data_IF_256209492783
#
_entry.id   IF_256209492783
#
_cell.length_a   1.000
_cell.length_b   1.000
_cell.length_c   1.000
_cell.angle_alpha   90.00
_cell.angle_beta   90.00
_cell.angle_gamma   90.00
#
_symmetry.space_group_name_H-M   'P 1'
#
loop_
_entity.id
_entity.type
_entity.pdbx_description
1 polymer ?
#
# COMPACT_ATOMS: atom_id res chain seq x y z
N UNK A 1 4.18 -48.56 1.87
CA UNK A 1 3.67 -47.74 0.93
C UNK A 1 4.74 -46.98 0.80
N UNK A 2 4.95 -47.26 -0.84
CA UNK A 2 5.79 -46.11 -1.25
C UNK A 2 5.63 -45.41 -2.06
N UNK A 3 6.00 -43.91 -1.78
CA UNK A 3 5.45 -43.19 -2.81
C UNK A 3 6.49 -42.94 -3.90
N UNK A 4 5.53 -43.05 -5.17
CA UNK A 4 6.16 -43.27 -6.47
C UNK A 4 6.95 -42.03 -6.97
N UNK A 5 5.82 -40.76 -6.77
CA UNK A 5 6.06 -39.53 -7.35
C UNK A 5 5.74 -38.53 -6.56
N UNK A 6 6.05 -37.05 -6.17
CA UNK A 6 5.33 -35.87 -6.19
C UNK A 6 5.70 -34.91 -6.83
N UNK A 7 5.09 -33.44 -6.72
CA UNK A 7 4.98 -32.35 -7.35
C UNK A 7 4.83 -31.01 -6.41
N UNK A 8 5.90 -30.38 -6.51
CA UNK A 8 5.58 -28.94 -6.10
C UNK A 8 5.18 -28.31 -6.95
N UNK A 9 4.07 -27.47 -5.92
CA UNK A 9 2.48 -26.45 -6.40
C UNK A 9 2.68 -25.49 -5.13
N UNK A 10 3.25 -24.57 -5.71
CA UNK A 10 3.52 -22.77 -4.57
C UNK A 10 2.82 -21.70 -5.42
N UNK A 11 1.78 -20.74 -4.94
CA UNK A 11 1.43 -19.67 -5.17
C UNK A 11 2.15 -18.38 -3.72
N UNK A 12 2.05 -16.98 -4.73
CA UNK A 12 2.27 -16.29 -3.70
C UNK A 12 1.59 -14.56 -4.19
N UNK A 13 1.03 -14.46 -3.22
CA UNK A 13 0.41 -13.00 -3.58
C UNK A 13 1.65 -11.91 -2.87
N UNK A 14 1.85 -11.10 -3.81
CA UNK A 14 2.81 -9.73 -3.37
C UNK A 14 2.41 -8.70 -3.32
N UNK A 15 1.86 -8.14 -2.31
CA UNK A 15 2.10 -6.83 -2.48
C UNK A 15 3.12 -5.46 -2.31
N UNK A 16 3.06 -4.89 -3.58
CA UNK A 16 4.48 -3.79 -3.88
C UNK A 16 3.83 -2.56 -3.56
N UNK A 17 4.32 -1.58 -2.60
CA UNK A 17 3.90 -0.24 -2.80
C UNK A 17 4.71 0.81 -3.99
N UNK A 18 4.16 1.44 -4.08
CA UNK A 18 4.27 2.81 -5.24
C UNK A 18 4.65 3.20 -4.62
N UNK A 19 6.55 3.67 -5.66
CA UNK A 19 6.95 5.46 -4.80
C UNK A 19 6.73 6.33 -5.22
N UNK A 20 5.07 6.68 -5.71
CA UNK A 20 4.79 7.99 -5.98
C UNK A 20 4.91 9.10 -5.02
N UNK A 21 4.79 10.38 -6.16
CA UNK A 21 4.79 11.54 -4.74
C UNK A 21 3.13 11.85 -4.16
N UNK A 22 2.40 11.35 -4.80
CA UNK A 22 0.68 11.15 -3.83
C UNK A 22 0.34 10.29 -3.60
N UNK A 23 -0.51 10.02 -2.82
CA UNK A 23 -1.25 8.83 -2.44
C UNK A 23 -2.51 8.40 -3.96
N UNK A 24 -2.67 7.39 -4.08
CA UNK A 24 -3.70 6.52 -5.07
C UNK A 24 -5.04 7.46 -4.95
N UNK A 25 -5.40 7.76 -4.62
CA UNK A 25 -6.85 8.65 -4.66
C UNK A 25 -6.69 9.86 -4.03
N UNK A 26 -5.87 10.69 -3.98
CA UNK A 26 -5.50 12.06 -3.35
C UNK A 26 -4.19 12.65 -3.53
N UNK A 27 -4.14 14.36 -3.90
CA UNK A 27 -2.68 14.61 -3.47
C UNK A 27 -2.34 14.61 -2.51
N UNK A 28 -2.91 13.87 -1.18
CA UNK A 28 -1.89 14.00 0.08
C UNK A 28 -0.49 13.00 0.15
N UNK A 29 0.50 13.22 0.84
CA UNK A 29 1.49 12.65 0.27
C UNK A 29 2.04 11.16 0.34
N UNK A 30 2.47 10.41 -0.27
CA UNK A 30 2.92 9.01 0.02
C UNK A 30 3.90 9.02 0.54
N UNK A 31 3.72 7.70 2.11
CA UNK A 31 5.06 7.24 2.67
C UNK A 31 6.07 6.58 1.96
N UNK A 32 6.10 5.95 0.62
CA UNK A 32 6.78 5.34 -0.04
C UNK A 32 7.69 5.59 -0.49
N UNK A 33 8.40 7.28 -0.47
CA UNK A 33 9.70 8.28 -0.87
C UNK A 33 9.91 8.22 0.44
N UNK A 34 11.56 8.55 0.05
CA UNK A 34 12.35 8.69 0.77
C UNK A 34 12.47 10.07 2.23
N UNK A 35 11.69 10.81 1.21
CA UNK A 35 11.56 12.51 2.09
C UNK A 35 10.61 12.13 2.96
N UNK A 36 9.35 10.82 3.04
CA UNK A 36 8.50 11.47 4.28
C UNK A 36 8.61 10.07 5.15
N UNK A 37 10.05 9.19 5.01
CA UNK A 37 9.70 7.75 6.09
C UNK A 37 10.17 8.66 7.66
N UNK A 38 10.37 9.83 8.04
CA UNK A 38 10.48 10.25 9.37
C UNK A 38 9.09 11.21 9.51
N UNK A 39 7.98 10.94 8.58
CA UNK A 39 7.15 11.59 8.98
C UNK A 39 6.10 11.25 9.94
N UNK A 40 6.18 12.45 11.17
CA UNK A 40 5.02 11.90 12.58
C UNK A 40 3.60 11.54 12.15
N UNK A 41 3.13 10.52 12.99
CA UNK A 41 1.66 10.43 12.33
C UNK A 41 0.62 11.04 12.84
N UNK A 42 -0.08 10.76 11.47
CA UNK A 42 -1.62 11.59 11.34
C UNK A 42 -0.57 13.00 10.32
N UNK A 43 0.13 12.90 9.96
CA UNK A 43 0.79 14.67 9.50
C UNK A 43 0.61 13.98 7.66
N UNK A 44 0.81 13.23 6.87
CA UNK A 44 0.39 12.98 5.36
C UNK A 44 -1.00 12.42 4.90
N UNK A 45 -2.28 12.90 6.00
CA UNK A 45 -3.54 12.64 5.95
C UNK A 45 -4.12 14.04 5.23
N UNK A 46 -5.33 13.64 4.94
CA UNK A 46 -6.24 14.78 4.49
C UNK A 46 -7.71 14.48 4.31
N UNK A 47 -8.92 14.42 4.08
CA UNK A 47 -10.38 14.43 4.75
C UNK A 47 -10.60 13.26 3.61
N UNK A 48 -9.88 12.63 2.49
CA UNK A 48 -10.09 11.53 1.79
C UNK A 48 -9.39 10.13 2.48
N UNK A 49 -8.00 10.88 2.98
CA UNK A 49 -6.91 9.43 3.97
C UNK A 49 -7.75 8.85 5.08
N UNK A 50 -8.62 10.29 5.96
CA UNK A 50 -9.38 10.49 6.77
C UNK A 50 -10.83 9.49 6.82
N UNK A 51 -11.00 9.38 5.51
CA UNK A 51 -12.81 9.41 5.22
C UNK A 51 -13.81 9.95 5.87
N UNK A 52 -13.57 10.76 5.79
CA UNK A 52 -14.62 11.91 6.36
C UNK A 52 -15.82 12.21 5.37
N UNK A 53 -16.76 12.28 6.14
CA UNK A 53 -18.29 12.55 4.97
C UNK A 53 -17.96 13.98 4.11
N UNK A 54 -18.36 13.08 2.85
CA UNK A 54 -18.13 14.10 1.14
C UNK A 54 -16.83 14.07 0.84
N UNK A 55 -16.01 13.54 1.45
CA UNK A 55 -14.62 13.15 0.58
C UNK A 55 -14.91 12.60 -1.08
N UNK A 56 -14.28 12.66 -2.19
CA UNK A 56 -14.06 11.66 -2.77
C UNK A 56 -12.82 11.68 -3.76
N UNK A 57 -12.99 9.98 -3.59
CA UNK A 57 -11.50 9.90 -4.65
C UNK A 57 -10.99 10.18 -6.04
N UNK A 58 -9.42 10.60 -5.93
CA UNK A 58 -9.47 11.51 -7.63
C UNK A 58 -8.13 10.93 -7.68
#
# INVERSE_FOLDING_TARGET
MTIVKTRVLVGMEIHVELATNSKMFTSAPNLAIPAHYEAEPNTLVDPLVMALPGSLPV
#
